data_IF_752941198342
#
_entry.id   IF_752941198342
#
_cell.length_a   1.000
_cell.length_b   1.000
_cell.length_c   1.000
_cell.angle_alpha   90.00
_cell.angle_beta   90.00
_cell.angle_gamma   90.00
#
_symmetry.space_group_name_H-M   'P 1'
#
loop_
_entity.id
_entity.type
_entity.pdbx_description
1 polymer ?
#
# COMPACT_ATOMS: atom_id res chain seq x y z
N UNK A 1 13.58 0.49 0.05
CA UNK A 1 13.10 0.39 -1.52
C UNK A 1 12.32 1.83 -1.42
N UNK A 2 12.66 2.39 -2.15
CA UNK A 2 12.08 3.95 -2.54
C UNK A 2 10.38 3.43 -3.20
N UNK A 3 9.16 4.63 -2.42
CA UNK A 3 8.13 4.37 -3.00
C UNK A 3 7.43 3.43 -2.50
N UNK A 4 7.56 2.09 -1.56
CA UNK A 4 6.72 1.39 -0.62
C UNK A 4 6.00 2.36 0.51
N UNK A 5 6.68 2.89 1.04
CA UNK A 5 5.78 4.23 2.29
C UNK A 5 5.21 5.01 1.27
N UNK A 6 5.15 5.27 0.14
CA UNK A 6 3.71 5.99 -0.36
C UNK A 6 2.67 5.75 -1.07
N UNK A 7 3.30 4.27 -1.07
CA UNK A 7 1.68 3.15 -1.28
C UNK A 7 1.18 2.81 0.19
N UNK A 8 1.95 2.38 0.98
CA UNK A 8 1.61 1.57 2.09
C UNK A 8 2.15 2.86 3.25
N UNK A 9 1.37 4.13 3.29
CA UNK A 9 1.85 5.05 3.97
C UNK A 9 1.47 4.82 5.91
N UNK A 10 0.10 3.99 6.30
CA UNK A 10 -0.01 3.57 7.63
C UNK A 10 -0.45 2.33 7.57
N UNK A 11 -0.50 1.86 8.89
CA UNK A 11 -0.89 0.24 8.99
C UNK A 11 -2.32 -0.20 8.73
N UNK A 12 -2.91 0.41 8.11
CA UNK A 12 -3.98 0.03 8.03
C UNK A 12 -4.50 -0.36 6.39
N UNK A 13 -3.30 0.32 5.61
CA UNK A 13 -2.92 -0.30 3.97
C UNK A 13 -2.38 -1.33 3.85
N UNK A 14 -1.17 -1.51 5.08
CA UNK A 14 -0.68 -2.83 4.85
C UNK A 14 0.58 -2.49 5.91
N UNK A 15 1.30 -3.74 6.02
CA UNK A 15 2.23 -3.75 6.62
C UNK A 15 3.78 -4.00 5.80
N UNK A 16 4.58 -2.85 6.24
CA UNK A 16 6.18 -2.31 6.15
C UNK A 16 7.18 -3.00 6.97
N UNK A 17 7.81 -3.65 6.14
CA UNK A 17 9.15 -4.69 7.03
C UNK A 17 10.46 -3.98 7.08
N UNK A 18 11.25 -3.72 7.71
CA UNK A 18 12.69 -3.20 6.88
C UNK A 18 13.53 -4.88 6.39
N UNK A 19 14.10 -3.58 5.43
CA UNK A 19 14.86 -4.64 4.46
C UNK A 19 16.01 -5.48 5.07
N UNK A 20 15.75 -7.53 4.64
CA UNK A 20 16.69 -7.76 5.80
C UNK A 20 16.44 -8.40 7.00
N UNK A 21 15.28 -7.63 7.72
CA UNK A 21 14.72 -7.78 8.98
C UNK A 21 13.91 -8.97 8.76
N UNK A 22 14.02 -10.60 9.02
CA UNK A 22 13.70 -12.05 8.78
C UNK A 22 12.63 -12.26 9.84
N UNK A 23 13.05 -11.62 11.46
CA UNK A 23 11.98 -11.78 12.47
C UNK A 23 10.97 -10.80 12.40
N UNK A 24 11.20 -10.04 11.87
CA UNK A 24 10.18 -9.02 11.47
C UNK A 24 8.81 -9.64 10.41
N UNK A 25 9.59 -10.17 9.58
CA UNK A 25 8.89 -10.72 8.36
C UNK A 25 7.91 -11.79 8.88
N UNK A 26 8.85 -12.92 9.48
CA UNK A 26 8.03 -14.07 10.45
C UNK A 26 6.98 -13.45 11.00
N UNK A 27 7.27 -12.50 11.73
CA UNK A 27 6.43 -12.32 13.02
C UNK A 27 4.82 -11.45 11.97
N UNK A 28 5.12 -10.71 11.15
CA UNK A 28 4.18 -10.15 10.28
C UNK A 28 3.36 -11.27 9.27
N UNK A 29 3.85 -12.30 8.82
CA UNK A 29 3.07 -13.46 8.47
C UNK A 29 2.52 -14.16 9.34
N UNK A 30 3.27 -14.09 10.72
CA UNK A 30 2.06 -15.10 11.71
C UNK A 30 1.19 -14.29 12.26
N UNK A 31 1.23 -12.94 12.07
CA UNK A 31 0.12 -12.09 12.29
C UNK A 31 -1.26 -12.20 11.17
N UNK A 32 -0.54 -11.90 9.99
CA UNK A 32 -1.53 -11.58 8.79
C UNK A 32 -2.47 -13.23 9.04
N UNK A 33 -1.68 -14.66 9.31
CA UNK A 33 -2.14 -15.47 9.16
C UNK A 33 -3.44 -15.74 10.16
N UNK A 34 -3.25 -14.88 11.39
CA UNK A 34 -4.31 -15.36 12.68
C UNK A 34 -5.26 -14.35 12.68
N UNK A 35 -4.94 -13.08 11.93
CA UNK A 35 -5.60 -11.49 11.90
C UNK A 35 -6.65 -11.64 10.52
N UNK A 36 -7.59 -12.43 10.73
CA UNK A 36 -8.63 -12.39 9.10
C UNK A 36 -9.30 -11.14 8.90
N UNK A 37 -9.82 -10.62 10.16
CA UNK A 37 -10.21 -9.24 10.26
C UNK A 37 -9.34 -8.03 9.56
N UNK A 38 -8.12 -7.78 10.36
CA UNK A 38 -7.44 -7.54 9.38
C UNK A 38 -6.66 -7.35 7.97
N UNK A 39 -6.94 -8.83 7.90
CA UNK A 39 -6.05 -8.89 6.75
C UNK A 39 -7.13 -8.36 5.50
N UNK A 40 -8.72 -8.34 5.62
CA UNK A 40 -9.82 -7.88 4.69
C UNK A 40 -9.88 -6.38 4.90
N UNK A 41 -9.52 -5.98 6.07
CA UNK A 41 -9.52 -4.53 6.12
C UNK A 41 -8.57 -3.95 5.30
N UNK A 42 -7.38 -4.33 5.67
CA UNK A 42 -6.29 -3.95 5.08
C UNK A 42 -6.17 -3.31 3.04
N UNK A 43 -6.58 -4.51 2.97
CA UNK A 43 -6.68 -5.24 1.26
C UNK A 43 -7.48 -4.43 0.98
N UNK A 44 -9.10 -4.51 1.22
CA UNK A 44 -9.68 -3.44 0.82
C UNK A 44 -9.21 -2.58 0.83
N UNK A 45 -9.13 -1.45 2.08
CA UNK A 45 -8.40 0.04 1.98
C UNK A 45 -7.20 0.35 1.12
N UNK A 46 -6.78 -0.71 1.06
CA UNK A 46 -5.54 -0.25 -0.31
C UNK A 46 -5.95 -0.28 -1.86
N UNK A 47 -6.74 -1.32 -1.42
CA UNK A 47 -7.49 -1.53 -3.02
C UNK A 47 -8.37 -0.26 -3.46
N UNK A 48 -9.14 0.14 -2.24
CA UNK A 48 -9.96 1.44 -2.98
C UNK A 48 -8.93 2.94 -2.84
N UNK A 49 -7.41 3.09 -1.75
CA UNK A 49 -6.50 3.93 -2.47
C UNK A 49 -5.67 3.86 -3.86
N UNK A 50 -5.30 2.56 -4.20
CA UNK A 50 -5.15 2.47 -5.30
C UNK A 50 -5.84 2.80 -6.75
N UNK A 51 -6.97 2.43 -6.61
CA UNK A 51 -8.08 3.34 -7.67
C UNK A 51 -8.36 4.54 -7.45
N UNK A 52 -8.33 5.20 -6.28
CA UNK A 52 -8.18 6.47 -6.09
C UNK A 52 -7.06 7.14 -6.94
N UNK A 53 -5.89 7.12 -6.09
CA UNK A 53 -4.66 7.95 -6.47
C UNK A 53 -3.36 7.05 -7.58
N UNK A 54 -3.65 6.12 -8.08
CA UNK A 54 -2.97 5.71 -8.63
C UNK A 54 -3.39 4.78 -10.11
N UNK A 55 -4.82 5.14 -10.61
CA UNK A 55 -5.47 4.41 -11.64
C UNK A 55 -4.63 5.32 -12.51
N UNK A 56 -4.87 4.42 -13.64
CA UNK A 56 -4.58 4.90 -15.45
C UNK A 56 -5.32 6.40 -15.66
N UNK A 57 -6.45 6.70 -15.37
CA UNK A 57 -7.43 7.39 -15.53
C UNK A 57 -6.68 8.95 -14.90
N UNK A 58 -6.44 8.72 -13.35
CA UNK A 58 -5.55 10.24 -12.56
C UNK A 58 -4.61 10.21 -12.82
N UNK A 59 -3.67 9.10 -13.38
CA UNK A 59 -2.46 9.26 -14.05
C UNK A 59 -2.38 9.81 -15.17
N UNK A 60 -2.84 9.90 -15.87
CA UNK A 60 -2.83 10.54 -17.30
C UNK A 60 -2.99 11.81 -17.29
N UNK A 61 -4.62 11.87 -16.35
CA UNK A 61 -5.17 13.44 -16.07
C UNK A 61 -4.25 14.02 -15.69
N UNK A 62 -3.24 14.18 -14.83
CA UNK A 62 -2.44 14.45 -13.98
C UNK A 62 -1.12 14.83 -14.65
N UNK A 63 -0.63 13.99 -15.42
CA UNK A 63 0.21 14.00 -16.64
C UNK A 63 -0.44 15.23 -17.54
N UNK A 64 -1.37 15.16 -18.20
CA UNK A 64 -1.44 16.29 -19.13
C UNK A 64 -1.77 17.67 -18.90
N UNK A 65 -1.83 17.61 -17.79
CA UNK A 65 -2.74 18.81 -16.44
C UNK A 65 -1.13 19.85 -16.07
N UNK A 66 -0.35 19.01 -16.47
CA UNK A 66 1.14 19.47 -16.34
C UNK A 66 1.66 20.30 -17.49
N UNK A 67 1.30 20.00 -18.88
CA UNK A 67 1.55 20.51 -19.93
C UNK A 67 0.59 21.52 -20.49
N UNK A 68 -0.70 21.53 -19.82
CA UNK A 68 -1.79 22.68 -19.79
C UNK A 68 -1.68 23.66 -19.11
N UNK A 69 -0.07 24.34 -18.00
CA UNK A 69 -0.04 25.42 -17.70
C UNK A 69 1.40 25.82 -18.03
#
# INVERSE_FOLDING_TARGET
VGGLPEVIPEAEYGILVPPGNIEELKKSFLFLLKKLPYRRAAGANLRRRIHADFSLKQMVAQTIAVYRK
#
